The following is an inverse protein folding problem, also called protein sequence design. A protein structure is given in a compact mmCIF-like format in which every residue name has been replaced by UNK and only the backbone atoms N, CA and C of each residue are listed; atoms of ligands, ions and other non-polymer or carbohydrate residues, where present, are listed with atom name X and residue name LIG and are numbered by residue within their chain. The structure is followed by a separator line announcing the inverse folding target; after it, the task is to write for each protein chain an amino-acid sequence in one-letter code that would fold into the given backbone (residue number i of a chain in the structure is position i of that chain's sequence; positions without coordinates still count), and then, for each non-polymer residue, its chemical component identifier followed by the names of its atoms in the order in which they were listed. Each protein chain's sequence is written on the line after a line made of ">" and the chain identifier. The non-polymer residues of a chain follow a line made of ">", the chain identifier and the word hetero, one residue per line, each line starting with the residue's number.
data_IF_058498417986
#
_entry.id   IF_058498417986
#
_cell.length_a   1.000
_cell.length_b   1.000
_cell.length_c   1.000
_cell.angle_alpha   90.00
_cell.angle_beta   90.00
_cell.angle_gamma   90.00
#
_symmetry.space_group_name_H-M   'P 1'
#
loop_
_entity.id
_entity.type
_entity.pdbx_description
1 polymer ?
#
# COMPACT_ATOMS: atom_id res chain seq x y z
N UNK A 1 -13.99 24.04 -2.85
CA UNK A 1 -13.65 23.29 -4.73
C UNK A 1 -12.69 22.15 -4.33
N UNK A 2 -13.39 21.01 -4.02
CA UNK A 2 -12.49 19.84 -4.15
C UNK A 2 -12.20 19.58 -5.99
N UNK A 3 -10.81 19.97 -6.14
CA UNK A 3 -10.03 19.62 -6.91
C UNK A 3 -9.57 18.24 -7.28
N UNK A 4 -10.88 17.79 -8.51
CA UNK A 4 -10.31 16.35 -8.56
C UNK A 4 -9.30 16.28 -9.69
N UNK A 5 -8.08 16.54 -8.79
CA UNK A 5 -6.26 16.52 -9.77
C UNK A 5 -6.50 14.67 -9.90
N UNK A 6 -6.24 14.54 -11.55
CA UNK A 6 -6.05 13.42 -12.17
C UNK A 6 -4.92 12.55 -11.07
N UNK A 7 -4.98 12.13 -10.64
CA UNK A 7 -3.95 10.82 -9.25
C UNK A 7 -3.18 10.76 -10.96
N UNK A 8 -1.52 10.85 -10.08
CA UNK A 8 0.10 10.45 -11.17
C UNK A 8 -0.13 8.92 -11.03
N UNK A 9 -0.74 8.23 -10.35
CA UNK A 9 -0.68 6.87 -10.16
C UNK A 9 -2.13 6.41 -10.59
N UNK A 10 -1.84 5.01 -10.93
CA UNK A 10 -3.47 4.18 -11.00
C UNK A 10 -2.98 2.97 -9.62
N UNK A 11 -4.73 3.04 -9.23
CA UNK A 11 -4.44 2.27 -8.32
C UNK A 11 -5.20 0.84 -8.56
N UNK A 12 -4.41 -0.31 -7.64
CA UNK A 12 -4.92 -1.48 -7.62
C UNK A 12 -5.33 -2.18 -6.80
N UNK A 13 -6.14 -2.85 -6.34
CA UNK A 13 -6.32 -3.15 -5.39
C UNK A 13 -6.61 -4.58 -4.61
N UNK A 14 -6.07 -5.41 -3.93
CA UNK A 14 -5.86 -6.70 -3.97
C UNK A 14 -6.83 -7.22 -3.28
N UNK A 15 -7.78 -8.15 -2.86
CA UNK A 15 -8.69 -9.26 -2.67
C UNK A 15 -8.43 -8.83 -1.05
N UNK A 16 -7.80 -8.73 -0.50
CA UNK A 16 -7.10 -8.69 0.99
C UNK A 16 -7.48 -7.54 1.46
N UNK A 17 -6.80 -6.46 0.63
CA UNK A 17 -7.28 -5.23 0.61
C UNK A 17 -8.60 -4.55 0.91
N UNK A 18 -9.63 -5.39 -0.33
CA UNK A 18 -11.23 -5.14 -0.21
C UNK A 18 -11.75 -5.84 0.84
N UNK A 19 -11.36 -6.89 1.29
CA UNK A 19 -11.90 -7.24 2.58
C UNK A 19 -11.17 -6.64 3.49
N UNK A 20 -10.54 -5.48 4.01
CA UNK A 20 -10.26 -5.49 4.91
C UNK A 20 -10.74 -3.98 4.91
N UNK A 21 -10.83 -2.92 3.90
CA UNK A 21 -11.76 -2.13 3.66
C UNK A 21 -12.57 -2.07 3.94
N UNK A 22 -13.31 -3.16 4.11
CA UNK A 22 -14.60 -3.74 4.39
C UNK A 22 -14.99 -3.80 5.96
N UNK A 23 -13.94 -4.47 6.58
CA UNK A 23 -13.85 -4.50 7.83
C UNK A 23 -13.84 -3.25 8.57
N UNK A 24 -13.22 -2.92 8.17
CA UNK A 24 -12.45 -1.25 8.87
C UNK A 24 -13.35 0.09 8.17
N UNK A 25 -14.88 -0.72 8.09
CA UNK A 25 -15.31 0.52 7.18
C UNK A 25 -15.59 1.86 8.20
N UNK A 26 -15.45 1.94 9.50
CA UNK A 26 -15.45 3.07 10.18
C UNK A 26 -14.36 4.12 9.99
N UNK A 27 -13.26 3.41 9.38
CA UNK A 27 -11.93 4.07 8.72
C UNK A 27 -11.69 4.61 7.42
N UNK A 28 -12.69 4.14 6.57
CA UNK A 28 -13.08 4.01 5.19
C UNK A 28 -12.57 5.38 4.46
N UNK A 29 -13.00 6.46 5.41
CA UNK A 29 -12.79 8.18 4.79
C UNK A 29 -11.49 8.38 5.09
N UNK A 30 -10.50 7.85 5.84
CA UNK A 30 -9.02 7.90 6.66
C UNK A 30 -8.44 7.31 5.55
N UNK A 31 -8.81 6.16 4.99
CA UNK A 31 -8.38 5.43 3.94
C UNK A 31 -8.54 5.67 2.92
N UNK A 32 -9.66 6.59 2.45
CA UNK A 32 -9.61 6.67 0.84
C UNK A 32 -8.52 8.23 0.78
N UNK A 33 -8.77 8.63 1.45
CA UNK A 33 -7.61 10.03 1.99
C UNK A 33 -6.58 9.84 1.91
N UNK A 34 -5.78 8.72 2.26
CA UNK A 34 -4.35 8.23 2.52
C UNK A 34 -4.57 7.75 1.21
N UNK A 35 -5.25 7.13 0.48
CA UNK A 35 -4.83 6.55 -0.61
C UNK A 35 -4.68 7.40 -2.19
N UNK A 36 -5.66 8.40 -1.56
CA UNK A 36 -5.37 9.85 -2.81
C UNK A 36 -4.18 10.53 -2.92
N UNK A 37 -3.84 10.72 -1.09
CA UNK A 37 -2.15 10.98 -1.24
C UNK A 37 -1.49 10.49 -1.60
N UNK A 38 -1.48 8.45 -1.86
CA UNK A 38 -0.08 7.88 -1.72
C UNK A 38 -0.31 7.82 -3.74
N UNK A 39 -1.56 8.23 -3.93
CA UNK A 39 -1.65 7.69 -5.85
C UNK A 39 -0.92 9.31 -6.31
N UNK A 40 -1.08 10.64 -5.58
CA UNK A 40 -0.38 11.84 -6.18
C UNK A 40 0.94 11.51 -6.02
N UNK A 41 1.67 11.22 -4.60
CA UNK A 41 3.25 10.77 -4.55
C UNK A 41 3.17 9.72 -3.63
N UNK A 42 3.33 8.65 -4.18
CA UNK A 42 3.67 7.22 -3.55
C UNK A 42 5.34 7.07 -2.48
N UNK A 43 6.11 8.32 -3.34
CA UNK A 43 7.39 7.90 -2.55
C UNK A 43 7.17 9.25 -1.31
N UNK A 44 6.51 10.65 -1.20
CA UNK A 44 6.39 11.24 -0.41
C UNK A 44 5.98 10.56 1.44
N UNK A 45 6.49 10.15 1.71
CA UNK A 45 6.67 9.91 3.88
C UNK A 45 5.91 8.02 4.11
N UNK A 46 6.83 7.40 2.34
CA UNK A 46 6.57 5.72 2.97
C UNK A 46 8.13 5.21 3.49
N UNK A 47 7.85 4.16 4.35
CA UNK A 47 8.70 3.52 5.14
C UNK A 47 8.68 2.13 3.93
N UNK A 48 9.72 2.06 4.01
CA UNK A 48 10.23 1.11 2.94
C UNK A 48 10.53 -0.27 4.02
N UNK A 49 9.79 -1.59 4.09
CA UNK A 49 9.72 -2.53 4.47
C UNK A 49 10.76 -3.43 3.93
N UNK A 50 11.04 -4.60 4.66
CA UNK A 50 12.18 -5.13 4.81
C UNK A 50 12.01 -6.37 5.23
N UNK A 51 13.20 -7.60 5.44
CA UNK A 51 13.36 -8.96 6.36
C UNK A 51 13.37 -8.07 7.48
N UNK A 52 12.40 -8.77 7.96
CA UNK A 52 12.51 -9.07 10.14
C UNK A 52 12.36 -10.33 10.22
N UNK A 53 13.78 -10.98 10.65
CA UNK A 53 13.55 -12.68 11.26
C UNK A 53 12.53 -12.89 12.21
N UNK A 54 11.56 -13.46 11.62
CA UNK A 54 10.77 -14.36 12.65
C UNK A 54 9.49 -13.94 11.74
N UNK A 55 9.30 -12.63 10.81
CA UNK A 55 8.33 -12.06 10.38
C UNK A 55 7.90 -12.46 8.78
N UNK A 56 6.89 -12.11 8.24
CA UNK A 56 6.65 -12.17 7.35
C UNK A 56 7.59 -11.21 6.17
N UNK A 57 8.70 -11.71 5.15
CA UNK A 57 9.20 -10.82 4.32
C UNK A 57 8.28 -9.96 3.46
N UNK A 58 8.45 -8.89 3.92
CA UNK A 58 7.84 -7.71 3.21
C UNK A 58 8.65 -6.72 2.43
N UNK A 59 9.84 -7.40 1.97
CA UNK A 59 11.03 -6.27 0.80
C UNK A 59 9.92 -5.67 -0.41
N UNK A 60 10.54 -5.22 -0.71
CA UNK A 60 9.97 -4.39 -1.45
C UNK A 60 8.09 -3.46 -1.77
N UNK A 61 7.83 -3.61 -0.39
CA UNK A 61 6.80 -3.33 0.01
C UNK A 61 7.27 -1.86 0.33
N UNK A 62 6.17 -1.11 0.97
CA UNK A 62 6.30 0.16 1.25
C UNK A 62 4.96 0.20 2.76
N UNK A 63 5.11 1.02 3.27
CA UNK A 63 4.04 1.18 4.76
C UNK A 63 4.03 2.64 4.37
N UNK A 64 2.74 3.20 4.95
CA UNK A 64 2.14 4.25 5.15
C UNK A 64 1.19 4.24 6.31
N UNK A 65 1.54 5.42 6.98
CA UNK A 65 0.38 5.46 8.50
C UNK A 65 -0.70 6.23 7.88
N UNK A 66 -1.73 6.09 8.14
CA UNK A 66 -3.18 6.23 8.37
C UNK A 66 -3.31 6.74 9.36
N UNK A 67 -3.13 6.32 11.03
CA UNK A 67 -2.78 6.96 12.24
C UNK A 67 -1.58 6.50 12.88
N UNK A 68 -1.72 6.66 14.01
CA UNK A 68 -0.42 6.38 15.44
C UNK A 68 -0.57 4.00 15.27
N UNK A 69 -1.67 4.01 14.53
CA UNK A 69 -2.17 2.28 15.16
C UNK A 69 -2.64 1.55 13.88
N UNK A 70 -2.75 2.54 12.00
CA UNK A 70 -3.00 1.82 11.43
C UNK A 70 -2.21 2.15 10.24
N UNK A 71 -2.00 0.64 8.99
CA UNK A 71 -1.16 1.11 8.23
C UNK A 71 -1.84 1.29 6.77
N UNK A 72 -1.57 1.16 6.08
CA UNK A 72 -1.66 0.81 4.31
C UNK A 72 -0.14 -0.34 4.23
N UNK A 73 -0.38 -1.09 3.51
CA UNK A 73 1.03 -1.95 2.77
C UNK A 73 0.84 -1.82 1.20
N UNK A 74 1.47 -1.38 0.60
CA UNK A 74 1.77 -1.31 -0.67
C UNK A 74 2.83 -1.44 -1.64
N UNK A 75 2.95 -2.01 -2.74
CA UNK A 75 3.89 -1.68 -3.59
C UNK A 75 3.78 -0.73 -5.51
N UNK A 76 5.23 0.03 -5.19
CA UNK A 76 5.20 0.69 -6.71
C UNK A 76 5.52 -0.21 -7.44
N UNK A 77 4.96 -0.21 -8.54
CA UNK A 77 5.52 -1.41 -9.71
C UNK A 77 7.05 -0.31 -10.27
N UNK A 78 6.79 0.53 -10.62
CA UNK A 78 8.02 0.69 -10.84
C UNK A 78 9.57 0.90 -9.93
N UNK A 79 9.45 0.59 -8.76
CA UNK A 79 10.81 0.48 -7.45
C UNK A 79 10.05 -1.15 -7.71
N UNK A 80 9.18 -2.56 -7.21
CA UNK A 80 9.31 -3.06 -6.98
C UNK A 80 10.42 -4.44 -8.42
N UNK A 81 9.62 -4.20 -9.21
CA UNK A 81 10.76 -4.67 -10.60
C UNK A 81 11.98 -4.89 -10.33
N UNK A 82 12.73 -3.69 -9.38
CA UNK A 82 13.86 -3.50 -9.32
C UNK A 82 14.31 -4.10 -7.80
N UNK A 83 13.40 -4.83 -7.21
CA UNK A 83 13.69 -5.23 -5.95
C UNK A 83 13.71 -6.90 -5.99
N UNK A 84 15.15 -7.66 -5.88
CA UNK A 84 15.83 -9.29 -6.08
C UNK A 84 14.68 -9.33 -4.65
N UNK A 85 13.87 -10.51 -4.67
CA UNK A 85 13.18 -10.97 -3.70
C UNK A 85 12.15 -10.36 -3.02
N UNK A 86 11.50 -9.66 -3.63
CA UNK A 86 10.09 -9.24 -3.43
C UNK A 86 9.13 -10.41 -3.80
N UNK A 87 8.67 -10.12 -2.66
CA UNK A 87 7.64 -11.74 -2.75
C UNK A 87 5.95 -11.20 -2.79
N UNK A 88 5.74 -9.62 -3.15
CA UNK A 88 4.58 -8.93 -3.45
C UNK A 88 4.40 -8.46 -4.51
N UNK A 89 5.57 -8.63 -5.09
CA UNK A 89 5.30 -7.65 -7.07
C UNK A 89 4.43 -8.89 -7.52
N UNK A 90 3.20 -7.98 -8.41
CA UNK A 90 2.00 -8.24 -8.41
C UNK A 90 1.84 -7.31 -10.03
N UNK A 91 3.53 -6.95 -10.48
CA UNK A 91 3.32 -5.84 -11.76
C UNK A 91 3.78 -6.28 -13.22
N UNK A 92 3.78 -7.86 -12.91
CA UNK A 92 4.19 -8.24 -14.24
C UNK A 92 3.84 -7.19 -15.85
N UNK A 93 2.03 -6.93 -15.88
CA UNK A 93 1.29 -6.51 -17.03
C UNK A 93 0.84 -4.93 -16.93
N UNK A 94 1.87 -4.70 -15.57
CA UNK A 94 0.91 -3.31 -15.35
C UNK A 94 2.15 -2.09 -15.43
N UNK A 95 1.51 -1.08 -15.54
CA UNK A 95 2.32 0.19 -16.11
C UNK A 95 3.26 0.11 -14.80
N UNK A 96 4.21 1.05 -15.25
CA UNK A 96 5.31 1.91 -14.19
C UNK A 96 4.92 2.32 -12.97
N UNK A 97 3.64 3.47 -13.28
CA UNK A 97 2.97 4.23 -12.30
C UNK A 97 1.76 3.81 -12.35
N UNK A 98 2.10 2.31 -11.61
CA UNK A 98 1.09 1.44 -11.00
C UNK A 98 1.24 1.48 -9.02
N UNK A 99 0.91 1.77 -8.49
CA UNK A 99 0.44 1.35 -7.30
C UNK A 99 -0.71 0.36 -6.38
N UNK A 100 0.05 -0.68 -5.84
CA UNK A 100 -0.87 -2.23 -6.06
C UNK A 100 -1.46 -2.09 -4.52
N UNK A 101 -2.21 -2.23 -3.81
CA UNK A 101 -2.77 -2.07 -1.99
C UNK A 101 -2.51 -3.45 -1.49
N UNK A 102 -2.04 -4.51 -1.16
CA UNK A 102 -1.64 -5.12 -0.44
C UNK A 102 -2.67 -5.38 0.55
N UNK A 103 -2.70 -4.88 1.87
CA UNK A 103 -3.57 -5.01 2.61
C UNK A 103 -3.65 -3.26 3.79
N UNK A 104 -4.56 -3.19 4.50
CA UNK A 104 -5.09 -2.20 5.34
C UNK A 104 -5.38 -2.64 6.41
N UNK A 105 -4.75 -1.89 7.59
CA UNK A 105 -5.51 -2.40 9.36
C UNK A 105 -4.45 -1.65 10.17
N UNK A 106 -4.95 -2.52 11.16
CA UNK A 106 -3.68 -1.79 12.61
C UNK A 106 -2.70 -2.56 11.81
N UNK A 107 -1.70 -2.26 12.89
CA UNK A 107 -0.11 -2.17 12.88
C UNK A 107 0.34 -3.71 12.43
N UNK A 108 0.14 -4.39 13.85
CA UNK A 108 0.31 -6.17 13.74
C UNK A 108 -0.11 -6.81 12.54
N UNK A 109 -1.56 -6.77 12.49
CA UNK A 109 -2.11 -7.10 11.18
C UNK A 109 -1.68 -6.71 9.84
N UNK A 110 -1.76 -5.88 10.30
CA UNK A 110 -0.67 -5.36 8.73
C UNK A 110 0.47 -6.02 8.04
N UNK A 111 1.46 -5.81 8.96
CA UNK A 111 2.44 -6.50 8.69
C UNK A 111 2.41 -8.31 9.11
N UNK A 112 1.39 -8.63 9.77
CA UNK A 112 1.32 -10.00 9.14
C UNK A 112 0.57 -10.63 8.21
N UNK A 113 -0.22 -9.56 7.24
CA UNK A 113 -0.77 -9.58 6.25
C UNK A 113 -1.93 -10.45 6.21
N UNK A 114 -2.81 -10.23 7.54
CA UNK A 114 -3.90 -10.69 7.71
C UNK A 114 -4.85 -9.78 7.37
#
# INVERSE_FOLDING_TARGET
>A
MRKYGMSKYKAIYEIRFVRNLERYSSFRQRIKRRIEQILEDPYSQPERLGRVPGEIDLRGCRSSRIDRNFRIIFVICEECRHIKGCMYCFCEDKEDKTVIFLTVGPHHRAYSME
#
